data_IF_765269965812
#
_entry.id   IF_765269965812
#
_cell.length_a   1.000
_cell.length_b   1.000
_cell.length_c   1.000
_cell.angle_alpha   90.00
_cell.angle_beta   90.00
_cell.angle_gamma   90.00
#
_symmetry.space_group_name_H-M   'P 1'
#
loop_
_entity.id
_entity.type
_entity.pdbx_description
1 polymer ?
#
# COMPACT_ATOMS: atom_id res chain seq x y z
N UNK A 1 62.14 -13.66 -0.18
CA UNK A 1 60.99 -13.65 -1.52
C UNK A 1 61.07 -13.02 -2.82
N UNK A 2 62.45 -13.65 -3.11
CA UNK A 2 63.59 -13.37 -4.33
C UNK A 2 63.30 -14.54 -5.32
N UNK A 3 63.45 -15.64 -4.91
CA UNK A 3 63.64 -17.25 -5.38
C UNK A 3 62.21 -17.46 -6.62
N UNK A 4 61.41 -16.96 -6.47
CA UNK A 4 59.83 -17.62 -6.88
C UNK A 4 60.19 -16.66 -8.47
N UNK A 5 60.37 -15.78 -8.01
CA UNK A 5 59.98 -14.66 -9.15
C UNK A 5 61.55 -15.08 -10.15
N UNK A 6 62.46 -15.26 -9.89
CA UNK A 6 63.78 -15.66 -10.94
C UNK A 6 63.26 -17.10 -11.40
N UNK A 7 62.61 -18.24 -10.57
CA UNK A 7 61.86 -19.28 -11.26
C UNK A 7 61.12 -19.09 -12.48
N UNK A 8 60.04 -18.09 -12.27
CA UNK A 8 59.46 -17.67 -13.27
C UNK A 8 59.78 -17.01 -14.59
N UNK A 9 60.29 -15.88 -14.59
CA UNK A 9 61.26 -15.94 -15.65
C UNK A 9 62.13 -16.97 -16.38
N UNK A 10 62.87 -16.91 -15.61
CA UNK A 10 63.60 -18.94 -16.67
C UNK A 10 62.39 -19.89 -17.16
N UNK A 11 61.54 -19.97 -16.50
CA UNK A 11 60.23 -20.51 -17.27
C UNK A 11 59.55 -19.73 -18.48
N UNK A 12 59.61 -18.50 -18.56
CA UNK A 12 58.84 -17.67 -19.69
C UNK A 12 59.80 -17.83 -20.45
N UNK A 13 60.80 -17.55 -20.37
CA UNK A 13 62.04 -17.51 -21.61
C UNK A 13 62.61 -18.96 -21.76
N UNK A 14 62.08 -20.06 -20.89
CA UNK A 14 62.38 -21.59 -21.64
C UNK A 14 61.24 -21.47 -22.84
N UNK A 15 60.18 -20.87 -22.53
CA UNK A 15 58.49 -20.88 -23.19
C UNK A 15 58.56 -19.96 -24.51
N UNK A 16 59.55 -19.42 -24.20
CA UNK A 16 59.48 -18.41 -25.83
C UNK A 16 60.82 -18.84 -26.42
N UNK A 17 61.37 -19.87 -26.07
CA UNK A 17 62.37 -20.76 -26.80
C UNK A 17 61.83 -21.41 -27.10
N UNK A 18 60.59 -22.21 -27.05
CA UNK A 18 59.43 -23.36 -27.62
C UNK A 18 58.86 -22.66 -29.12
N UNK A 19 59.28 -23.58 -30.10
CA UNK A 19 59.25 -22.71 -31.15
C UNK A 19 57.31 -22.86 -31.09
N UNK A 20 56.39 -22.43 -31.74
CA UNK A 20 55.25 -22.32 -31.61
C UNK A 20 54.82 -23.41 -32.58
N UNK A 21 54.09 -24.36 -32.64
CA UNK A 21 53.85 -25.46 -33.49
C UNK A 21 52.93 -24.47 -34.35
N UNK A 22 53.28 -24.19 -35.41
CA UNK A 22 52.11 -23.52 -36.46
C UNK A 22 51.16 -25.03 -37.15
N UNK A 23 49.75 -25.12 -36.80
CA UNK A 23 49.12 -26.04 -37.78
C UNK A 23 49.02 -25.89 -39.33
N UNK A 24 49.23 -27.16 -39.94
CA UNK A 24 49.43 -27.01 -40.99
C UNK A 24 48.20 -26.36 -41.84
N UNK A 25 48.93 -25.53 -43.32
CA UNK A 25 47.84 -25.35 -44.38
C UNK A 25 46.10 -25.74 -44.16
N UNK A 26 46.09 -27.12 -44.23
CA UNK A 26 45.00 -27.83 -44.31
C UNK A 26 44.39 -27.95 -43.37
N UNK A 27 45.12 -28.32 -41.83
CA UNK A 27 44.11 -27.79 -40.87
C UNK A 27 43.69 -27.11 -40.60
N UNK A 28 44.23 -25.81 -40.89
CA UNK A 28 43.28 -23.85 -41.09
C UNK A 28 42.35 -24.20 -41.78
N UNK A 29 42.18 -24.74 -43.23
CA UNK A 29 41.56 -24.91 -43.81
C UNK A 29 39.93 -25.60 -43.31
N UNK A 30 40.59 -26.87 -42.81
CA UNK A 30 38.93 -27.54 -42.43
C UNK A 30 38.22 -26.62 -40.90
N UNK A 31 39.25 -26.50 -40.15
CA UNK A 31 38.49 -25.01 -39.16
C UNK A 31 38.15 -24.33 -39.69
N UNK A 32 38.86 -23.65 -40.38
CA UNK A 32 37.38 -22.36 -40.75
C UNK A 32 36.47 -23.01 -41.41
N UNK A 33 35.93 -23.81 -42.50
CA UNK A 33 35.07 -24.78 -42.33
C UNK A 33 33.94 -24.92 -41.41
N UNK A 34 34.57 -25.25 -40.44
CA UNK A 34 33.63 -26.17 -39.44
C UNK A 34 32.99 -24.62 -38.78
N UNK A 35 34.10 -23.94 -38.61
CA UNK A 35 33.31 -22.03 -38.33
C UNK A 35 32.97 -21.90 -38.93
N UNK A 36 32.53 -21.67 -40.14
CA UNK A 36 31.49 -21.26 -41.33
C UNK A 36 30.29 -21.90 -41.06
N UNK A 37 30.04 -23.54 -40.96
CA UNK A 37 29.11 -24.33 -41.07
C UNK A 37 28.33 -23.99 -39.90
N UNK A 38 29.37 -23.34 -38.31
CA UNK A 38 28.74 -23.07 -37.08
C UNK A 38 28.08 -21.66 -36.98
N UNK A 39 28.17 -20.70 -38.00
CA UNK A 39 28.00 -19.78 -38.17
C UNK A 39 26.58 -19.52 -39.20
N UNK A 40 26.48 -20.68 -40.22
CA UNK A 40 25.12 -20.57 -40.69
C UNK A 40 24.19 -21.41 -39.89
N UNK A 41 24.45 -22.19 -38.77
CA UNK A 41 23.54 -22.94 -37.91
C UNK A 41 23.28 -21.99 -37.10
N UNK A 42 23.56 -20.85 -36.47
CA UNK A 42 23.57 -20.23 -35.56
C UNK A 42 22.34 -18.98 -36.13
N UNK A 43 22.79 -18.92 -37.51
CA UNK A 43 21.13 -17.84 -37.93
C UNK A 43 19.81 -18.38 -38.47
N UNK A 44 19.87 -19.56 -37.60
CA UNK A 44 18.26 -20.41 -37.51
C UNK A 44 17.67 -20.78 -36.10
N UNK A 45 18.33 -20.84 -35.28
CA UNK A 45 17.88 -20.70 -33.45
C UNK A 45 17.29 -19.37 -33.46
N UNK A 46 16.19 -19.03 -34.11
CA UNK A 46 15.09 -17.99 -34.14
C UNK A 46 14.63 -18.59 -32.58
N UNK A 47 15.14 -18.03 -31.59
CA UNK A 47 14.33 -18.54 -30.03
C UNK A 47 12.56 -18.46 -30.30
N UNK A 48 12.36 -19.73 -30.49
CA UNK A 48 10.64 -19.56 -30.73
C UNK A 48 10.16 -19.78 -29.37
N UNK A 49 10.53 -18.29 -28.40
CA UNK A 49 9.93 -18.13 -27.23
C UNK A 49 8.42 -17.85 -27.92
N UNK A 50 7.38 -18.36 -27.35
CA UNK A 50 6.40 -18.62 -28.07
C UNK A 50 5.44 -17.06 -28.12
N UNK A 51 5.37 -16.42 -29.58
CA UNK A 51 4.82 -15.02 -29.19
C UNK A 51 3.29 -15.27 -28.90
N UNK A 52 2.99 -16.42 -28.23
CA UNK A 52 1.37 -16.60 -27.35
C UNK A 52 2.08 -15.89 -25.92
N UNK A 53 3.30 -16.68 -25.81
CA UNK A 53 3.67 -16.39 -24.07
C UNK A 53 4.09 -14.96 -24.26
N UNK A 54 4.46 -14.13 -25.24
CA UNK A 54 5.06 -12.63 -25.22
C UNK A 54 3.62 -12.11 -25.18
N UNK A 55 2.41 -12.24 -25.84
CA UNK A 55 0.99 -11.42 -25.46
C UNK A 55 0.54 -11.96 -24.04
N UNK A 56 0.57 -13.05 -24.08
CA UNK A 56 0.14 -13.12 -22.40
C UNK A 56 0.87 -12.38 -21.35
N UNK A 57 2.08 -12.69 -21.30
CA UNK A 57 3.37 -11.35 -20.12
C UNK A 57 2.16 -10.19 -20.89
N UNK A 58 2.34 -9.71 -22.15
CA UNK A 58 1.99 -7.64 -22.54
C UNK A 58 0.80 -7.75 -21.98
N UNK A 59 -0.33 -8.86 -21.74
CA UNK A 59 -1.74 -8.65 -21.80
C UNK A 59 -1.51 -8.90 -20.11
N UNK A 60 -0.91 -9.20 -19.42
CA UNK A 60 -0.89 -9.55 -18.03
C UNK A 60 -0.39 -8.21 -17.40
N UNK A 61 1.10 -7.60 -18.15
CA UNK A 61 1.43 -6.48 -17.71
C UNK A 61 0.86 -5.43 -18.40
N UNK A 62 -0.16 -4.98 -19.08
CA UNK A 62 -1.67 -4.06 -19.60
C UNK A 62 -2.33 -4.30 -18.60
N UNK A 63 -3.06 -5.31 -18.04
CA UNK A 63 -4.02 -5.61 -16.88
C UNK A 63 -3.52 -4.56 -15.79
N UNK A 64 -2.13 -4.90 -15.37
CA UNK A 64 -1.19 -4.43 -14.33
C UNK A 64 -1.33 -3.32 -14.22
N UNK A 65 -0.80 -2.82 -15.28
CA UNK A 65 -0.95 -1.16 -15.31
C UNK A 65 -1.85 -0.72 -15.47
N UNK A 66 -2.96 -1.41 -15.97
CA UNK A 66 -4.81 -0.85 -15.66
C UNK A 66 -5.30 -0.65 -14.56
N UNK A 67 -4.95 -1.87 -13.85
CA UNK A 67 -5.45 -1.77 -12.53
C UNK A 67 -4.46 -1.19 -11.03
N UNK A 68 -3.51 -0.90 -11.64
CA UNK A 68 -2.71 0.27 -10.65
C UNK A 68 -3.40 1.29 -11.15
N UNK A 69 -3.39 2.34 -12.63
CA UNK A 69 -3.87 3.27 -12.86
C UNK A 69 -5.40 3.23 -12.05
N UNK A 70 -6.28 2.48 -12.23
CA UNK A 70 -7.16 2.31 -11.47
C UNK A 70 -7.44 2.63 -9.92
N UNK A 71 -6.39 2.48 -9.45
CA UNK A 71 -6.42 2.07 -8.27
C UNK A 71 -5.48 3.77 -7.83
N UNK A 72 -4.49 4.39 -8.76
CA UNK A 72 -4.69 5.60 -8.79
C UNK A 72 -5.53 6.68 -8.81
N UNK A 73 -5.90 6.28 -9.61
CA UNK A 73 -7.48 7.06 -9.64
C UNK A 73 -7.73 6.48 -8.44
N UNK A 74 -8.64 6.16 -8.18
CA UNK A 74 -9.85 5.60 -7.31
C UNK A 74 -8.86 6.12 -5.79
N UNK A 75 -7.94 6.21 -5.11
CA UNK A 75 -6.84 6.38 -4.14
C UNK A 75 -7.81 7.90 -4.07
N UNK A 76 -8.02 9.06 -4.76
CA UNK A 76 -8.33 10.34 -4.87
C UNK A 76 -10.07 10.44 -5.21
N UNK A 77 -10.40 9.09 -5.62
CA UNK A 77 -11.65 9.12 -5.89
C UNK A 77 -12.23 9.68 -4.29
N UNK A 78 -13.41 10.82 -4.88
CA UNK A 78 -14.46 11.29 -3.55
C UNK A 78 -15.68 11.03 -3.64
N UNK A 79 -16.20 10.61 -2.43
CA UNK A 79 -17.68 10.21 -2.11
C UNK A 79 -18.86 9.87 -2.73
N UNK A 80 -18.95 11.12 -3.99
CA UNK A 80 -19.59 11.15 -5.48
C UNK A 80 -18.92 10.81 -6.26
N UNK A 81 -18.13 9.95 -6.46
CA UNK A 81 -17.45 9.52 -7.62
C UNK A 81 -17.84 8.22 -8.22
N UNK A 82 -17.32 7.62 -9.17
CA UNK A 82 -17.63 6.28 -9.59
C UNK A 82 -16.72 5.25 -9.45
N UNK A 83 -15.74 5.98 -8.61
CA UNK A 83 -13.95 4.84 -8.47
C UNK A 83 -14.61 4.98 -7.19
N UNK A 84 -15.30 5.53 -6.49
CA UNK A 84 -15.65 5.33 -5.04
C UNK A 84 -15.47 3.94 -3.92
N UNK A 85 -16.59 2.78 -4.77
CA UNK A 85 -16.64 1.58 -4.47
C UNK A 85 -15.37 0.80 -4.47
N UNK A 86 -14.33 1.16 -5.45
CA UNK A 86 -13.10 0.53 -5.55
C UNK A 86 -12.06 0.40 -4.80
N UNK A 87 -12.24 2.09 -4.24
CA UNK A 87 -11.83 3.15 -3.27
C UNK A 87 -11.69 1.93 -1.72
N UNK A 88 -12.93 1.59 -1.29
CA UNK A 88 -13.20 0.82 -0.34
C UNK A 88 -12.73 -0.77 -0.07
N UNK A 89 -12.66 -1.30 -1.65
CA UNK A 89 -12.29 -2.36 -1.47
C UNK A 89 -10.62 -2.49 -1.41
N UNK A 90 -9.98 -1.35 -1.94
CA UNK A 90 -8.47 -0.71 -1.38
C UNK A 90 -7.73 -0.98 -0.34
N UNK A 91 -9.02 -0.01 0.48
CA UNK A 91 -8.86 0.14 2.16
C UNK A 91 -9.30 -1.01 2.85
N UNK A 92 -10.20 -1.88 2.31
CA UNK A 92 -10.31 -3.08 3.25
C UNK A 92 -9.28 -4.33 3.07
N UNK A 93 -8.80 -4.37 2.41
CA UNK A 93 -7.65 -4.99 1.59
C UNK A 93 -6.27 -4.44 2.30
N UNK A 94 -6.15 -3.36 2.48
CA UNK A 94 -4.74 -2.79 2.99
C UNK A 94 -5.24 -2.78 5.14
N UNK A 95 -6.77 -2.78 5.53
CA UNK A 95 -6.90 -3.01 6.51
C UNK A 95 -6.64 -4.10 6.78
N UNK A 96 -6.89 -5.38 6.14
CA UNK A 96 -6.62 -6.89 6.57
C UNK A 96 -5.06 -7.63 6.26
N UNK A 97 -4.32 -6.38 5.59
CA UNK A 97 -2.80 -6.65 6.28
C UNK A 97 -2.32 -5.61 7.20
N UNK A 98 -3.00 -5.33 7.97
CA UNK A 98 -2.50 -4.73 9.32
C UNK A 98 -2.49 -5.70 10.28
N UNK A 99 -0.86 -6.27 10.23
CA UNK A 99 -1.44 -7.12 11.20
C UNK A 99 -1.14 -7.03 12.98
N UNK A 100 0.31 -5.66 12.79
CA UNK A 100 0.48 -5.35 14.13
C UNK A 100 -0.54 -4.38 14.94
N UNK A 101 -0.54 -4.29 16.04
CA UNK A 101 -1.13 -3.04 16.67
C UNK A 101 -0.90 -1.27 15.92
N UNK A 102 0.40 -1.43 16.18
CA UNK A 102 1.24 -0.07 15.43
C UNK A 102 0.71 -0.02 13.71
N UNK A 103 0.41 -0.96 13.09
CA UNK A 103 0.18 -0.95 11.63
C UNK A 103 -1.80 -0.93 11.68
N UNK A 104 -2.26 -1.35 12.62
CA UNK A 104 -3.71 -1.01 12.44
C UNK A 104 -3.90 0.23 13.49
N UNK A 105 -3.27 1.03 14.15
CA UNK A 105 -3.46 2.26 14.25
C UNK A 105 -3.22 3.22 13.10
N UNK A 106 -1.88 2.73 12.56
CA UNK A 106 -1.56 3.59 11.24
C UNK A 106 -2.68 3.58 10.46
N UNK A 107 -3.22 2.43 9.98
CA UNK A 107 -4.45 2.34 9.47
C UNK A 107 -5.45 3.25 9.13
N UNK A 108 -5.96 3.44 10.69
CA UNK A 108 -7.25 4.15 11.12
C UNK A 108 -6.65 5.35 11.00
N UNK A 109 -5.54 5.94 11.44
CA UNK A 109 -5.25 7.04 11.55
C UNK A 109 -5.17 8.11 9.99
N UNK A 110 -4.47 6.71 9.26
CA UNK A 110 -4.66 7.38 7.58
C UNK A 110 -6.00 6.90 6.79
N UNK A 111 -6.81 6.47 7.60
CA UNK A 111 -8.37 6.51 6.93
C UNK A 111 -9.14 7.74 7.71
N UNK A 112 -8.75 8.37 8.86
CA UNK A 112 -8.89 9.14 9.48
C UNK A 112 -9.14 10.31 8.82
N UNK A 113 -7.60 10.74 7.92
CA UNK A 113 -6.87 12.15 7.54
C UNK A 113 -7.73 11.86 5.73
N UNK A 114 -7.61 10.96 5.51
CA UNK A 114 -8.52 10.24 3.88
C UNK A 114 -9.94 11.29 4.31
N UNK A 115 -10.87 11.06 5.73
CA UNK A 115 -12.23 11.34 5.31
C UNK A 115 -12.02 12.34 5.72
N UNK A 116 -11.16 13.21 6.53
CA UNK A 116 -11.09 14.56 6.55
C UNK A 116 -10.70 15.43 5.35
N UNK A 117 -9.93 14.65 4.39
CA UNK A 117 -10.01 15.64 3.46
C UNK A 117 -10.88 15.51 2.53
N UNK A 118 -11.67 14.35 2.80
CA UNK A 118 -12.92 14.03 2.14
C UNK A 118 -13.96 14.89 1.82
N UNK A 119 -14.24 15.46 3.50
CA UNK A 119 -15.27 16.40 4.11
C UNK A 119 -14.83 17.72 3.37
N UNK A 120 -13.78 18.03 3.62
CA UNK A 120 -13.01 19.01 3.46
C UNK A 120 -13.68 19.89 1.89
N UNK A 121 -12.69 18.75 0.96
CA UNK A 121 -13.47 18.73 -0.30
C UNK A 121 -14.97 18.78 -0.70
N UNK A 122 -16.21 18.01 0.22
CA UNK A 122 -17.50 17.98 0.14
C UNK A 122 -17.74 19.40 -0.05
N UNK A 123 -17.22 19.55 1.62
CA UNK A 123 -17.96 21.34 2.10
C UNK A 123 -17.54 22.48 0.91
N UNK A 124 -16.46 22.21 0.40
CA UNK A 124 -16.16 23.42 -1.12
C UNK A 124 -17.19 23.35 -2.12
N UNK A 125 -17.63 21.49 -2.17
CA UNK A 125 -18.83 21.86 -3.18
C UNK A 125 -20.02 22.14 -2.62
N UNK A 126 -19.98 22.44 -1.52
CA UNK A 126 -21.91 22.46 -1.30
C UNK A 126 -22.50 21.61 -0.93
N UNK A 127 -22.05 19.85 -0.96
CA UNK A 127 -22.41 18.77 -0.29
C UNK A 127 -22.26 18.34 0.91
N UNK A 128 -23.24 19.09 1.94
CA UNK A 128 -23.00 19.05 3.01
C UNK A 128 -23.73 17.71 3.57
N UNK A 129 -24.32 17.20 2.99
CA UNK A 129 -24.82 15.53 3.58
C UNK A 129 -23.84 14.55 3.18
N UNK A 130 -22.99 14.66 2.24
CA UNK A 130 -21.50 13.88 2.21
C UNK A 130 -20.41 14.35 2.93
N UNK A 131 -20.28 15.86 3.47
CA UNK A 131 -19.35 16.05 3.99
C UNK A 131 -19.53 15.85 5.67
N UNK A 132 -20.80 15.50 5.86
CA UNK A 132 -21.25 14.87 7.18
C UNK A 132 -21.02 13.26 7.32
N UNK A 133 -21.25 12.90 6.31
CA UNK A 133 -21.11 11.04 6.16
C UNK A 133 -19.14 10.95 6.27
N UNK A 134 -18.69 11.53 5.48
CA UNK A 134 -17.23 11.81 5.79
C UNK A 134 -16.62 12.03 7.14
N UNK A 135 -17.27 13.05 7.74
CA UNK A 135 -16.88 13.69 9.08
C UNK A 135 -17.39 12.47 9.85
N UNK A 136 -18.63 11.54 10.18
CA UNK A 136 -18.70 10.98 10.96
C UNK A 136 -17.87 9.20 10.51
N UNK A 137 -17.26 9.06 9.31
CA UNK A 137 -16.08 7.58 8.94
C UNK A 137 -15.20 8.53 9.69
N UNK A 138 -14.30 10.05 9.68
CA UNK A 138 -13.29 10.34 10.41
C UNK A 138 -13.92 9.83 11.91
N UNK A 139 -14.98 9.76 12.49
CA UNK A 139 -15.12 9.67 14.24
C UNK A 139 -15.28 8.04 14.09
N UNK A 140 -15.32 7.08 13.64
CA UNK A 140 -15.59 6.14 13.72
C UNK A 140 -14.11 5.36 13.31
N UNK A 141 -13.43 6.18 12.82
CA UNK A 141 -11.74 5.69 12.29
C UNK A 141 -11.14 6.33 13.64
N UNK A 142 -11.44 7.21 14.17
CA UNK A 142 -10.64 7.40 15.87
C UNK A 142 -11.20 6.64 16.86
N UNK A 143 -12.36 6.06 16.98
CA UNK A 143 -13.03 4.81 17.76
C UNK A 143 -12.25 4.17 17.70
N UNK A 144 -12.21 3.64 16.23
CA UNK A 144 -11.48 2.28 15.72
C UNK A 144 -9.69 2.48 16.62
N UNK A 145 -9.32 3.54 16.28
CA UNK A 145 -8.03 3.50 16.86
C UNK A 145 -7.63 3.58 17.97
N UNK A 146 -9.03 4.21 19.03
CA UNK A 146 -8.76 4.74 20.47
C UNK A 146 -8.71 2.71 21.02
N UNK A 147 -9.68 2.10 20.55
CA UNK A 147 -9.86 0.43 20.94
C UNK A 147 -8.29 -0.35 20.43
N UNK A 148 -7.84 -0.03 19.71
CA UNK A 148 -6.75 -0.41 19.31
C UNK A 148 -5.50 -0.22 20.30
N UNK A 149 -5.47 0.98 20.73
CA UNK A 149 -4.98 1.72 22.08
C UNK A 149 -5.15 0.64 23.19
N UNK A 150 -6.23 1.04 23.45
CA UNK A 150 -7.08 0.21 24.68
C UNK A 150 -6.65 -1.36 24.68
N UNK A 151 -7.11 -2.23 23.30
CA UNK A 151 -6.19 -3.38 23.90
C UNK A 151 -5.39 -3.62 23.93
N UNK A 152 -3.90 -3.02 23.98
CA UNK A 152 -2.80 -2.67 24.20
C UNK A 152 -2.54 -2.32 25.41
N UNK A 153 -3.22 -2.02 26.54
CA UNK A 153 -2.95 -1.52 27.72
C UNK A 153 -2.85 -2.18 28.47
N UNK A 154 -3.58 -3.96 28.41
CA UNK A 154 -3.06 -4.94 29.03
C UNK A 154 -2.02 -5.91 28.47
N UNK A 155 -1.69 -5.96 27.20
CA UNK A 155 -0.61 -6.94 26.57
C UNK A 155 0.50 -6.45 26.53
N UNK A 156 1.01 -5.09 25.99
CA UNK A 156 2.18 -4.12 26.48
C UNK A 156 1.97 -2.43 26.69
N UNK A 157 1.64 -1.96 28.28
CA UNK A 157 1.36 -0.80 28.27
C UNK A 157 2.07 -0.20 27.86
N UNK A 158 3.94 -0.36 27.71
CA UNK A 158 4.97 0.53 27.20
C UNK A 158 4.39 0.90 25.80
N UNK A 159 4.16 -0.27 24.96
CA UNK A 159 3.29 -0.34 23.48
C UNK A 159 1.90 1.13 23.15
N UNK A 160 1.18 0.62 24.39
CA UNK A 160 -0.02 1.35 24.22
C UNK A 160 0.23 2.95 24.61
N UNK A 161 1.62 3.18 25.86
CA UNK A 161 1.52 4.66 25.63
C UNK A 161 2.34 5.62 24.58
N UNK A 162 2.84 4.74 23.78
CA UNK A 162 3.59 5.04 22.71
C UNK A 162 2.18 5.37 21.43
N UNK A 163 1.56 4.45 21.09
CA UNK A 163 0.03 4.67 20.48
C UNK A 163 -0.36 5.39 20.66
N UNK A 164 -0.87 5.30 22.11
CA UNK A 164 -1.32 6.81 22.63
C UNK A 164 -1.20 7.97 22.20
N UNK A 165 0.18 8.22 22.45
CA UNK A 165 0.82 9.44 22.16
C UNK A 165 0.87 9.85 20.19
N UNK A 166 0.75 8.66 19.34
CA UNK A 166 0.54 8.97 18.39
C UNK A 166 -0.70 9.36 17.87
N UNK A 167 -1.98 8.56 18.53
CA UNK A 167 -3.46 8.89 18.51
C UNK A 167 -3.60 10.67 18.79
N UNK A 168 -2.86 10.66 20.22
CA UNK A 168 -3.02 12.35 20.50
C UNK A 168 -2.38 13.38 19.53
N UNK A 169 -1.81 13.03 18.79
CA UNK A 169 -1.03 13.82 17.96
C UNK A 169 -1.09 13.99 16.75
N UNK A 170 -2.32 12.61 16.29
CA UNK A 170 -3.15 12.61 15.11
C UNK A 170 -4.66 13.55 15.26
N UNK A 171 -4.89 13.57 16.33
CA UNK A 171 -6.41 14.45 16.93
C UNK A 171 -5.88 15.67 17.15
N UNK A 172 -4.78 16.58 17.40
CA UNK A 172 -4.35 17.49 17.84
C UNK A 172 -4.39 18.14 15.90
N UNK A 173 -3.68 17.49 14.96
CA UNK A 173 -3.18 17.71 13.98
C UNK A 173 -4.85 18.10 12.93
N UNK A 174 -5.65 16.91 13.47
CA UNK A 174 -7.07 17.11 13.04
C UNK A 174 -8.10 17.99 13.44
N UNK A 175 -7.25 18.49 14.90
CA UNK A 175 -8.15 19.76 15.09
C UNK A 175 -8.15 20.87 14.61
N UNK A 176 -6.44 21.03 14.57
CA UNK A 176 -5.82 22.77 13.85
C UNK A 176 -6.77 22.57 12.30
N UNK A 177 -6.93 21.40 11.68
CA UNK A 177 -7.31 21.57 10.04
C UNK A 177 -9.10 22.12 10.35
N UNK A 178 -9.68 21.29 11.23
CA UNK A 178 -11.16 21.55 11.48
C UNK A 178 -11.10 23.18 11.58
N UNK A 179 -10.69 23.09 13.10
CA UNK A 179 -10.45 24.85 13.47
C UNK A 179 -10.20 25.40 12.23
N UNK A 180 -9.71 25.52 11.23
CA UNK A 180 -9.27 26.35 10.05
C UNK A 180 -10.30 26.25 9.40
N UNK A 181 -11.09 24.96 9.13
CA UNK A 181 -12.19 24.94 8.10
C UNK A 181 -13.31 25.77 8.65
N UNK A 182 -13.58 25.37 9.90
CA UNK A 182 -14.64 26.22 10.30
C UNK A 182 -14.52 27.88 10.78
N UNK A 183 -13.01 28.49 10.18
CA UNK A 183 -13.32 29.55 10.28
C UNK A 183 -13.83 30.12 8.06
N UNK A 184 -13.54 29.21 7.92
CA UNK A 184 -14.29 29.19 5.89
C UNK A 184 -15.21 29.66 5.57
N UNK A 185 -16.32 28.71 6.61
CA UNK A 185 -17.21 28.29 6.23
C UNK A 185 -18.66 29.32 7.15
N UNK A 186 -19.56 29.61 6.28
CA UNK A 186 -20.34 30.35 7.28
C UNK A 186 -21.77 29.56 7.38
N UNK A 187 -21.78 28.11 6.79
CA UNK A 187 -23.33 27.31 7.11
C UNK A 187 -23.24 26.84 8.08
N UNK A 188 -24.03 27.27 8.71
CA UNK A 188 -24.61 26.75 10.54
C UNK A 188 -24.78 24.92 10.10
N UNK A 189 -25.04 24.58 9.12
CA UNK A 189 -25.43 22.89 9.68
C UNK A 189 -23.46 22.17 9.36
N UNK A 190 -22.90 22.77 8.24
CA UNK A 190 -21.34 22.51 8.57
C UNK A 190 -20.72 23.10 9.57
N UNK A 191 -20.76 24.28 10.18
CA UNK A 191 -20.43 24.29 11.32
C UNK A 191 -20.71 23.53 12.52
N UNK A 192 -22.03 23.43 12.54
CA UNK A 192 -22.18 22.09 13.79
C UNK A 192 -21.10 20.67 13.45
N UNK A 193 -21.44 20.38 11.56
CA UNK A 193 -20.63 19.17 11.51
C UNK A 193 -19.36 19.26 12.32
N UNK A 194 -18.77 20.06 12.05
CA UNK A 194 -17.35 20.08 12.06
C UNK A 194 -16.76 20.42 13.69
N UNK A 195 -17.71 21.33 14.64
CA UNK A 195 -17.77 21.48 16.45
C UNK A 195 -17.92 19.98 16.31
N UNK A 196 -18.73 19.54 16.26
CA UNK A 196 -19.14 17.71 16.49
C UNK A 196 -18.01 16.30 16.54
N UNK A 197 -17.74 17.15 15.49
CA UNK A 197 -16.24 15.64 14.99
C UNK A 197 -15.49 16.15 15.94
N UNK A 198 -14.88 17.77 16.29
CA UNK A 198 -13.73 17.83 17.00
C UNK A 198 -14.32 17.34 17.98
N UNK A 199 -15.59 17.51 18.85
CA UNK A 199 -16.16 17.17 20.80
C UNK A 199 -15.84 15.70 20.36
N UNK A 200 -16.12 14.72 19.15
CA UNK A 200 -16.12 12.96 19.03
C UNK A 200 -14.42 12.69 19.21
N UNK A 201 -13.69 14.02 18.41
CA UNK A 201 -12.12 13.48 18.48
C UNK A 201 -11.59 13.52 20.16
N UNK A 202 -12.11 14.50 20.89
CA UNK A 202 -11.90 14.74 21.77
C UNK A 202 -12.60 13.09 23.25
N UNK A 203 -13.84 12.60 22.47
CA UNK A 203 -14.08 11.65 23.11
C UNK A 203 -13.61 10.32 23.27
N UNK A 204 -12.98 10.29 21.47
CA UNK A 204 -11.64 8.79 21.20
C UNK A 204 -10.47 8.67 22.51
N UNK A 205 -10.06 10.04 22.92
CA UNK A 205 -8.83 10.12 23.64
C UNK A 205 -9.25 10.00 25.35
N UNK A 206 -10.76 9.75 25.60
CA UNK A 206 -11.23 9.41 26.95
C UNK A 206 -11.31 7.56 26.78
N UNK A 207 -11.60 7.10 25.44
CA UNK A 207 -12.09 5.99 25.57
C UNK A 207 -10.61 5.23 25.13
N UNK A 208 -9.21 5.71 24.51
CA UNK A 208 -8.08 5.11 25.25
C UNK A 208 -7.62 5.24 26.13
N UNK A 209 -8.08 6.09 26.69
CA UNK A 209 -7.85 6.28 28.28
C UNK A 209 -8.29 4.99 29.21
N UNK A 210 -9.18 4.04 28.93
CA UNK A 210 -10.32 3.50 29.05
C UNK A 210 -11.19 3.85 30.50
N UNK A 211 -11.77 5.15 30.23
CA UNK A 211 -12.91 6.00 30.47
C UNK A 211 -13.74 6.03 29.95
N UNK A 212 -15.28 5.18 30.02
CA UNK A 212 -16.50 5.17 29.20
C UNK A 212 -17.46 6.00 29.59
N UNK A 213 -16.97 7.30 29.74
CA UNK A 213 -17.55 8.50 29.36
C UNK A 213 -19.18 8.50 28.51
N UNK A 214 -19.78 7.90 28.35
CA UNK A 214 -20.93 8.11 27.50
C UNK A 214 -20.86 8.21 26.00
N UNK A 215 -21.13 7.04 25.36
CA UNK A 215 -21.74 6.63 24.13
C UNK A 215 -23.52 7.92 24.29
N UNK A 216 -23.55 8.78 23.55
CA UNK A 216 -24.94 8.71 23.03
C UNK A 216 -24.98 7.88 22.12
N UNK A 217 -26.63 7.27 23.06
CA UNK A 217 -27.40 6.37 22.70
C UNK A 217 -28.63 7.31 21.47
N UNK A 218 -28.40 6.21 20.25
CA UNK A 218 -29.14 7.11 18.94
C UNK A 218 -28.89 6.91 17.62
N UNK A 219 -29.11 5.36 17.27
CA UNK A 219 -30.17 4.77 16.43
C UNK A 219 -30.26 3.45 15.99
N UNK A 220 -30.79 2.66 16.31
CA UNK A 220 -30.69 1.38 15.99
C UNK A 220 -31.18 0.92 14.35
N UNK A 221 -30.20 0.27 13.79
CA UNK A 221 -30.21 -1.38 12.86
C UNK A 221 -29.79 -2.22 13.75
N UNK A 222 -30.92 -3.70 14.39
CA UNK A 222 -30.53 -4.39 14.86
C UNK A 222 -30.60 -5.30 13.23
N UNK A 223 -29.50 -6.84 13.53
CA UNK A 223 -29.81 -7.39 12.48
C UNK A 223 -31.00 -8.15 12.29
N UNK A 224 -32.32 -7.84 11.64
CA UNK A 224 -32.87 -9.17 11.22
C UNK A 224 -32.92 -10.33 11.15
N UNK A 225 -32.54 -11.14 12.18
CA UNK A 225 -32.63 -12.11 11.94
C UNK A 225 -34.30 -13.32 12.09
N UNK A 226 -34.09 -13.41 10.32
CA UNK A 226 -35.31 -14.00 9.90
C UNK A 226 -34.88 -15.43 10.12
N UNK A 227 -36.20 -15.98 11.09
CA UNK A 227 -36.24 -17.61 11.02
C UNK A 227 -36.47 -17.90 9.99
N UNK A 228 -35.37 -19.03 9.33
CA UNK A 228 -35.43 -20.13 8.73
C UNK A 228 -36.73 -21.14 9.14
N UNK A 229 -37.78 -21.61 8.30
CA UNK A 229 -38.60 -22.47 8.71
C UNK A 229 -37.87 -24.10 7.73
N UNK A 230 -38.05 -24.73 8.69
CA UNK A 230 -37.40 -26.20 7.89
C UNK A 230 -38.78 -26.96 7.29
N UNK A 231 -38.59 -27.56 6.81
CA UNK A 231 -39.84 -28.42 6.14
C UNK A 231 -40.00 -29.54 7.03
N UNK A 232 -40.82 -30.39 7.13
CA UNK A 232 -40.74 -32.03 7.82
C UNK A 232 -41.78 -32.69 6.66
N UNK A 233 -40.95 -33.55 6.62
CA UNK A 233 -41.98 -34.56 5.70
C UNK A 233 -41.43 -34.55 3.87
#
# INVERSE_FOLDING_TARGET
MTSEMERLERLAERLRAVDPVMPSPGAKIRGWNLVLAAVEQSATVRSRTHPVRRLVLAAVAAAVLLVAGAVAASADSLPDSALYPLKGVMENVRGALAFSPSDKLAYHLDLARTRLTEAEAMIARHRLDLAGQALSSLDDQLDDAALVVQAEMQSDPALAASLENRLVQAIATHDQQLAGLEGQVTNPAAIAAITQARDRAAQALQTSNGNPSASPAGNGKGPSSSPHPTPKH
#
